data_IF_863814846432
#
_entry.id   IF_863814846432
#
_cell.length_a   1.000
_cell.length_b   1.000
_cell.length_c   1.000
_cell.angle_alpha   90.00
_cell.angle_beta   90.00
_cell.angle_gamma   90.00
#
_symmetry.space_group_name_H-M   'P 1'
#
loop_
_entity.id
_entity.type
_entity.pdbx_description
1 polymer ?
#
# COMPACT_ATOMS: atom_id res chain seq x y z
N UNK A 1 -12.44 23.77 30.25
CA UNK A 1 -10.77 23.18 30.01
C UNK A 1 -10.55 21.51 29.55
N UNK A 2 -9.31 22.09 28.16
CA UNK A 2 -9.04 20.49 28.08
C UNK A 2 -8.30 20.14 28.59
N UNK A 3 -7.58 19.09 28.82
CA UNK A 3 -6.49 18.36 29.39
C UNK A 3 -5.70 18.34 28.64
N UNK A 4 -4.63 19.19 28.41
CA UNK A 4 -3.20 18.98 27.79
C UNK A 4 -2.71 18.15 28.72
N UNK A 5 -2.42 16.22 28.54
CA UNK A 5 -2.30 15.62 28.90
C UNK A 5 -0.83 15.99 29.04
N UNK A 6 0.52 16.05 29.71
CA UNK A 6 1.79 16.08 29.53
C UNK A 6 2.54 14.68 28.62
N UNK A 7 3.69 15.26 28.05
CA UNK A 7 4.40 14.88 26.98
C UNK A 7 5.15 13.91 28.09
N UNK A 8 5.09 12.86 28.60
CA UNK A 8 6.11 12.21 29.63
C UNK A 8 7.93 12.10 29.19
N UNK A 9 8.00 12.74 28.08
CA UNK A 9 9.75 12.96 27.57
C UNK A 9 9.67 11.33 26.98
N UNK A 10 8.53 10.14 26.95
CA UNK A 10 9.07 9.47 25.76
C UNK A 10 9.25 10.00 24.40
N UNK A 11 10.32 9.53 24.21
CA UNK A 11 10.90 9.10 22.40
C UNK A 11 9.89 9.61 21.62
N UNK A 12 8.92 9.87 21.20
CA UNK A 12 7.98 9.88 19.83
C UNK A 12 8.52 9.32 18.78
N UNK A 13 8.14 7.99 18.39
CA UNK A 13 8.60 7.13 16.88
C UNK A 13 8.45 8.12 16.15
N UNK A 14 9.26 8.39 14.98
CA UNK A 14 9.22 9.51 14.01
C UNK A 14 7.88 9.17 12.93
N UNK A 15 7.02 9.62 12.80
CA UNK A 15 5.71 9.72 11.87
C UNK A 15 6.69 9.09 10.32
N UNK A 16 7.92 9.59 10.29
CA UNK A 16 8.54 9.26 8.97
C UNK A 16 9.21 8.36 8.94
N UNK A 17 9.61 7.10 8.21
CA UNK A 17 11.28 6.56 8.13
C UNK A 17 11.38 6.06 6.81
N UNK A 18 12.53 6.70 6.47
CA UNK A 18 13.17 6.05 4.92
C UNK A 18 13.76 4.57 5.10
N UNK A 19 13.43 4.07 4.00
CA UNK A 19 14.10 2.66 4.40
C UNK A 19 15.01 2.54 3.26
N UNK A 20 15.38 3.45 2.01
CA UNK A 20 15.83 2.90 0.86
C UNK A 20 15.13 2.41 -0.04
N UNK A 21 15.48 1.55 -1.19
CA UNK A 21 14.73 0.90 -1.99
C UNK A 21 14.54 -0.64 -1.32
N UNK A 22 13.58 -0.73 -1.27
CA UNK A 22 12.32 -2.00 -1.03
C UNK A 22 12.09 -3.06 -1.48
N UNK A 23 12.42 -4.21 -1.99
CA UNK A 23 11.48 -4.51 -3.09
C UNK A 23 10.62 -5.39 -2.07
N UNK A 24 8.40 -4.98 -2.69
CA UNK A 24 7.72 -5.24 -1.63
C UNK A 24 6.37 -5.98 -2.75
N UNK A 25 5.64 -6.45 -2.46
CA UNK A 25 4.53 -7.02 -3.25
C UNK A 25 3.09 -6.17 -2.83
N UNK A 26 2.49 -5.78 -3.87
CA UNK A 26 1.22 -4.97 -3.40
C UNK A 26 -0.19 -5.45 -3.64
N UNK A 27 -0.91 -5.74 -3.27
CA UNK A 27 -2.40 -6.34 -3.41
C UNK A 27 -3.30 -5.63 -3.54
N UNK A 28 -3.21 -4.90 -4.95
CA UNK A 28 -4.28 -4.29 -5.50
C UNK A 28 -5.70 -4.58 -5.60
N UNK A 29 -6.28 -5.60 -5.34
CA UNK A 29 -7.13 -6.41 -4.92
C UNK A 29 -7.74 -5.91 -3.53
N UNK A 30 -6.79 -6.01 -2.40
CA UNK A 30 -7.16 -5.56 -1.25
C UNK A 30 -7.07 -4.36 -1.43
N UNK A 31 -6.45 -3.44 -2.13
CA UNK A 31 -6.80 -1.73 -1.67
C UNK A 31 -7.45 -1.31 -2.48
N UNK A 32 -8.10 -2.01 -3.62
CA UNK A 32 -9.04 -1.78 -4.36
C UNK A 32 -10.47 -2.60 -4.56
N UNK A 33 -11.30 -2.59 -3.40
CA UNK A 33 -12.24 -3.66 -3.36
C UNK A 33 -13.22 -2.83 -4.33
N UNK A 34 -14.26 -3.92 -4.59
CA UNK A 34 -15.13 -3.44 -5.37
C UNK A 34 -16.19 -3.20 -4.25
N UNK A 35 -16.95 -1.74 -5.18
CA UNK A 35 -17.88 -1.48 -4.44
C UNK A 35 -19.05 -2.55 -4.25
N UNK A 36 -19.82 -1.95 -3.28
CA UNK A 36 -20.70 -3.36 -2.78
C UNK A 36 -21.84 -3.26 -3.98
N UNK A 37 -22.00 -4.15 -4.45
CA UNK A 37 -23.28 -4.57 -5.43
C UNK A 37 -22.60 -4.23 -6.92
N UNK A 38 -21.36 -4.36 -7.31
CA UNK A 38 -20.58 -4.27 -8.27
C UNK A 38 -21.21 -5.06 -9.15
N UNK A 39 -22.14 -4.45 -10.67
CA UNK A 39 -22.13 -4.98 -11.55
C UNK A 39 -20.78 -4.47 -12.40
N UNK A 40 -20.30 -5.44 -13.41
CA UNK A 40 -19.30 -4.94 -14.41
C UNK A 40 -19.36 -5.96 -15.05
N UNK A 41 -18.67 -5.51 -16.50
CA UNK A 41 -17.98 -6.82 -17.47
C UNK A 41 -17.16 -6.49 -17.65
N UNK A 42 -16.19 -7.94 -18.06
CA UNK A 42 -14.70 -7.86 -18.06
C UNK A 42 -14.49 -7.24 -19.43
N UNK A 43 -13.44 -6.55 -19.17
CA UNK A 43 -12.53 -5.95 -19.95
C UNK A 43 -11.28 -6.16 -20.35
N UNK A 44 -10.90 -6.75 -21.44
CA UNK A 44 -9.77 -7.61 -21.43
C UNK A 44 -8.54 -6.69 -21.49
N UNK A 45 -8.52 -5.05 -22.13
CA UNK A 45 -7.61 -3.78 -22.03
C UNK A 45 -8.01 -3.04 -20.77
N UNK A 46 -8.72 -3.83 -20.24
CA UNK A 46 -8.99 -2.56 -18.38
C UNK A 46 -7.56 -2.76 -17.76
N UNK A 47 -7.48 -2.31 -16.59
CA UNK A 47 -6.03 -1.72 -15.62
C UNK A 47 -6.20 -2.91 -14.93
N UNK A 48 -5.09 -3.42 -14.76
CA UNK A 48 -4.75 -4.91 -13.84
C UNK A 48 -5.10 -4.31 -12.49
N UNK A 49 -5.90 -3.95 -12.14
CA UNK A 49 -5.94 -3.76 -10.57
C UNK A 49 -6.48 -4.56 -9.54
N UNK A 50 -6.87 -5.90 -10.15
CA UNK A 50 -7.19 -6.80 -9.56
C UNK A 50 -5.84 -7.86 -9.54
N UNK A 51 -5.15 -7.34 -8.81
CA UNK A 51 -3.70 -8.11 -9.01
C UNK A 51 -2.75 -7.75 -8.22
N UNK A 52 -1.74 -8.85 -7.78
CA UNK A 52 -0.60 -8.09 -6.70
C UNK A 52 0.41 -7.97 -7.86
N UNK A 53 1.19 -6.70 -7.38
CA UNK A 53 2.21 -6.02 -8.77
C UNK A 53 3.42 -6.17 -7.65
N UNK A 54 4.68 -6.16 -8.10
CA UNK A 54 5.76 -5.59 -7.76
C UNK A 54 6.21 -4.92 -7.66
N UNK A 55 7.01 -3.78 -6.61
CA UNK A 55 6.71 -2.45 -6.52
C UNK A 55 8.22 -2.52 -5.48
N UNK A 56 8.40 -1.06 -5.10
CA UNK A 56 9.88 -0.28 -4.63
C UNK A 56 9.42 0.62 -3.45
N UNK A 57 9.11 -0.09 -2.27
CA UNK A 57 8.98 1.02 -1.32
C UNK A 57 10.06 1.78 -0.93
N UNK A 58 10.04 3.20 -0.14
CA UNK A 58 11.64 4.12 0.02
C UNK A 58 11.30 4.66 1.11
N UNK A 59 9.78 4.97 1.62
CA UNK A 59 9.83 5.28 2.89
C UNK A 59 8.28 4.82 3.67
N UNK A 60 8.05 4.79 4.93
CA UNK A 60 6.97 4.77 5.48
C UNK A 60 6.57 5.89 6.05
N UNK A 61 5.30 6.09 6.17
CA UNK A 61 4.42 7.06 6.96
C UNK A 61 3.49 6.63 7.98
N UNK A 62 3.23 7.40 9.21
CA UNK A 62 1.85 6.84 9.83
C UNK A 62 0.66 7.99 9.45
N UNK A 63 -0.55 7.99 9.55
CA UNK A 63 -1.50 8.93 9.39
C UNK A 63 -1.61 9.13 11.33
N UNK A 64 -2.87 10.32 11.34
CA UNK A 64 -3.32 10.58 12.30
C UNK A 64 -3.84 9.91 13.39
N UNK A 65 -3.92 8.72 12.95
CA UNK A 65 -4.44 7.99 13.91
C UNK A 65 -3.08 6.66 14.37
N UNK A 66 -2.16 6.73 13.59
CA UNK A 66 -1.22 5.63 13.96
C UNK A 66 -0.98 4.71 13.18
N UNK A 67 -1.70 4.55 12.15
CA UNK A 67 -1.43 3.19 10.71
C UNK A 67 -0.48 3.25 10.14
N UNK A 68 0.04 2.85 9.68
CA UNK A 68 1.34 2.67 8.64
C UNK A 68 0.61 2.56 7.15
N UNK A 69 1.71 3.54 6.09
CA UNK A 69 1.36 3.30 4.79
C UNK A 69 2.91 3.55 4.67
N UNK A 70 3.07 2.76 3.60
CA UNK A 70 4.37 2.56 2.42
C UNK A 70 4.61 3.94 1.47
N UNK A 71 5.18 4.38 0.96
CA UNK A 71 5.10 4.96 0.04
C UNK A 71 5.85 4.44 -1.08
N UNK A 72 5.42 3.50 -2.12
CA UNK A 72 5.90 2.45 -2.76
C UNK A 72 5.77 2.89 -4.43
N UNK A 73 6.60 2.99 -5.03
CA UNK A 73 6.62 2.63 -7.00
C UNK A 73 6.33 1.49 -7.25
N UNK A 74 5.30 1.47 -8.07
CA UNK A 74 4.94 0.30 -8.71
C UNK A 74 4.39 0.49 -10.49
N UNK A 75 4.36 -0.37 -11.11
CA UNK A 75 3.92 -0.54 -12.35
C UNK A 75 2.32 -0.97 -12.55
N UNK A 76 1.51 -0.29 -12.70
CA UNK A 76 0.20 -0.80 -13.46
C UNK A 76 0.35 -1.13 -14.65
N UNK A 77 -0.49 -1.97 -15.33
CA UNK A 77 -0.58 -2.60 -16.44
C UNK A 77 -2.29 -2.81 -17.18
N UNK A 78 -2.69 -2.64 -18.34
CA UNK A 78 -3.50 -2.49 -19.07
C UNK A 78 -2.86 -3.03 -20.20
N UNK A 79 -3.33 -4.17 -20.89
CA UNK A 79 -3.06 -4.80 -22.24
C UNK A 79 -1.23 -4.26 -22.85
N UNK A 80 -1.39 -3.09 -23.51
CA UNK A 80 -0.20 -3.13 -24.29
C UNK A 80 0.31 -1.85 -23.76
N UNK A 81 -0.56 -1.34 -22.72
CA UNK A 81 0.29 0.07 -21.92
C UNK A 81 0.73 -0.57 -20.40
N UNK A 82 1.71 0.16 -19.71
CA UNK A 82 2.20 0.33 -18.54
C UNK A 82 2.39 1.63 -17.76
N UNK A 83 2.03 2.05 -16.39
CA UNK A 83 2.29 3.08 -16.30
C UNK A 83 2.66 2.74 -14.99
N UNK A 84 3.79 4.02 -14.45
CA UNK A 84 4.08 3.77 -13.24
C UNK A 84 3.20 4.81 -12.42
N UNK A 85 3.28 4.01 -11.05
CA UNK A 85 2.14 4.63 -9.82
C UNK A 85 3.37 5.02 -8.63
N UNK A 86 3.03 5.68 -8.31
CA UNK A 86 4.11 6.06 -6.58
C UNK A 86 2.85 6.43 -5.50
N UNK A 87 2.35 5.44 -4.68
CA UNK A 87 0.99 5.87 -3.71
C UNK A 87 1.94 5.68 -2.53
N UNK A 88 1.23 5.75 -1.69
CA UNK A 88 0.87 5.62 -0.15
C UNK A 88 -0.12 4.40 -0.06
N UNK A 89 0.63 3.31 0.43
CA UNK A 89 0.02 2.40 0.35
C UNK A 89 0.34 1.70 2.05
N UNK A 90 -1.68 1.26 2.42
CA UNK A 90 -1.65 0.94 3.66
C UNK A 90 -0.90 -0.31 3.52
N UNK A 91 0.16 -0.27 5.28
CA UNK A 91 0.91 -1.40 5.43
C UNK A 91 -0.02 -2.91 5.08
N UNK A 92 -1.00 -2.96 5.52
CA UNK A 92 -1.83 -4.35 5.51
C UNK A 92 -1.93 -4.81 4.21
N UNK A 93 -2.09 -3.85 2.83
CA UNK A 93 -1.90 -4.27 1.86
C UNK A 93 -0.17 -4.61 1.09
N UNK A 94 0.95 -4.48 1.95
CA UNK A 94 1.87 -5.26 1.33
C UNK A 94 2.51 -6.27 2.21
N UNK A 95 3.87 -6.68 1.78
CA UNK A 95 4.18 -7.53 1.94
C UNK A 95 5.72 -7.61 1.41
N UNK A 96 6.93 -8.30 1.89
CA UNK A 96 7.86 -8.44 1.47
C UNK A 96 7.64 -9.28 0.31
N UNK A 97 8.95 -8.90 -0.82
CA UNK A 97 9.01 -9.86 -1.95
C UNK A 97 9.65 -10.88 -1.83
N UNK A 98 9.98 -11.23 -0.88
CA UNK A 98 10.52 -12.28 -0.31
C UNK A 98 10.38 -13.58 0.29
N UNK A 99 8.92 -13.18 0.59
CA UNK A 99 8.31 -13.84 1.34
C UNK A 99 7.22 -14.75 0.02
N UNK A 100 6.70 -16.17 0.46
CA UNK A 100 6.28 -17.27 0.18
C UNK A 100 4.96 -16.77 -0.39
N UNK A 101 3.82 -16.95 -0.90
CA UNK A 101 2.39 -16.28 -1.32
C UNK A 101 1.86 -17.11 -0.69
N UNK A 102 1.14 -16.10 0.60
CA UNK A 102 0.22 -16.84 1.20
C UNK A 102 -1.04 -17.31 0.22
N UNK A 103 -1.38 -18.25 0.83
CA UNK A 103 -1.84 -19.63 -0.16
C UNK A 103 -3.06 -19.47 0.54
N UNK A 104 -4.04 -18.57 -0.55
CA UNK A 104 -5.59 -18.18 -0.21
C UNK A 104 -6.39 -19.20 -0.07
N UNK A 105 -6.51 -19.61 1.48
CA UNK A 105 -7.60 -20.85 1.93
C UNK A 105 -8.86 -20.28 1.71
#
# INVERSE_FOLDING_TARGET
MKWIGGDNGQPHRPAFVRVGHKAVLIDLGALYPNAPHFTGEYNPEGLQIRSVHLGVLTEWGRDEWGAWYGKVTYTITAKDRQEKVTHWVPSWALRPAGDPPKSRR
#
